data_IF_669791853730
#
_entry.id   IF_669791853730
#
_cell.length_a   1.000
_cell.length_b   1.000
_cell.length_c   1.000
_cell.angle_alpha   90.00
_cell.angle_beta   90.00
_cell.angle_gamma   90.00
#
_symmetry.space_group_name_H-M   'P 1'
#
loop_
_entity.id
_entity.type
_entity.pdbx_description
1 polymer ?
#
# COMPACT_ATOMS: atom_id res chain seq x y z
N UNK A 1 14.60 -1.42 29.19
CA UNK A 1 13.96 -1.40 28.55
C UNK A 1 13.92 -1.57 27.87
N UNK A 2 13.46 -2.04 27.78
CA UNK A 2 13.27 -2.28 27.02
C UNK A 2 12.62 -1.93 25.74
N UNK A 3 12.70 -1.48 25.60
CA UNK A 3 12.43 -1.21 25.04
C UNK A 3 11.83 -1.37 23.56
N UNK A 4 12.66 -2.16 22.52
CA UNK A 4 12.10 -2.35 21.22
C UNK A 4 10.61 -3.35 21.65
N UNK A 5 9.77 -3.01 22.16
CA UNK A 5 8.55 -3.46 21.87
C UNK A 5 8.06 -3.05 20.87
N UNK A 6 7.07 -3.64 20.06
CA UNK A 6 6.35 -3.36 18.78
C UNK A 6 7.15 -3.42 17.60
N UNK A 7 8.67 -3.80 17.24
CA UNK A 7 9.13 -3.49 16.42
C UNK A 7 10.36 -4.50 16.37
N UNK A 8 10.24 -4.81 14.95
CA UNK A 8 11.90 -5.47 15.06
C UNK A 8 12.44 -4.57 14.31
N UNK A 9 14.13 -4.69 14.33
CA UNK A 9 14.69 -3.94 13.85
C UNK A 9 15.71 -4.80 12.76
N UNK A 10 16.28 -4.50 11.68
CA UNK A 10 17.16 -4.83 10.47
C UNK A 10 18.07 -5.95 10.75
N UNK A 11 18.55 -5.93 12.42
CA UNK A 11 19.54 -6.94 12.92
C UNK A 11 19.02 -8.02 13.54
N UNK A 12 17.43 -7.56 14.02
CA UNK A 12 16.90 -9.03 14.66
C UNK A 12 16.40 -9.74 13.69
N UNK A 13 15.94 -9.48 12.67
CA UNK A 13 15.20 -9.71 11.05
C UNK A 13 16.61 -10.48 10.20
N UNK A 14 17.46 -9.60 10.48
CA UNK A 14 18.57 -10.73 9.53
C UNK A 14 18.64 -10.53 7.87
N UNK A 15 17.27 -9.79 7.51
CA UNK A 15 17.51 -9.85 5.73
C UNK A 15 16.15 -9.27 5.67
N UNK A 16 15.98 -7.71 4.76
CA UNK A 16 15.70 -7.31 4.53
C UNK A 16 15.95 -7.03 2.83
N UNK A 17 14.47 -6.74 2.40
CA UNK A 17 14.87 -6.70 0.22
C UNK A 17 15.25 -5.72 0.35
N UNK A 18 15.92 -5.39 -0.64
CA UNK A 18 16.49 -3.72 -1.23
C UNK A 18 15.34 -3.29 -1.00
N UNK A 19 16.53 -1.51 -0.72
CA UNK A 19 15.30 -0.81 -0.33
C UNK A 19 14.21 -0.67 -1.77
N UNK A 20 14.79 -0.53 -3.04
CA UNK A 20 14.12 -0.20 -4.41
C UNK A 20 12.77 -1.15 -4.38
N UNK A 21 13.36 -2.22 -3.42
CA UNK A 21 11.97 -3.16 -3.75
C UNK A 21 10.76 -3.03 -2.59
N UNK A 22 11.76 -2.39 -1.16
CA UNK A 22 10.56 -2.02 0.08
C UNK A 22 9.95 -0.88 -0.61
N UNK A 23 10.59 0.27 -1.27
CA UNK A 23 9.43 1.43 -1.55
C UNK A 23 8.38 0.90 -3.11
N UNK A 24 8.79 0.31 -3.94
CA UNK A 24 8.23 0.18 -4.58
C UNK A 24 6.79 -0.84 -4.50
N UNK A 25 7.11 -1.70 -3.75
CA UNK A 25 5.80 -2.33 -2.40
C UNK A 25 5.44 -1.43 -1.46
N UNK A 26 5.44 -0.93 -1.14
CA UNK A 26 5.30 0.55 0.08
C UNK A 26 4.22 1.52 -0.51
N UNK A 27 4.84 1.76 -2.12
CA UNK A 27 3.82 2.65 -2.66
C UNK A 27 2.71 2.39 -3.37
N UNK A 28 2.78 0.94 -3.77
CA UNK A 28 1.74 0.06 -4.62
C UNK A 28 0.50 -0.03 -3.11
N UNK A 29 0.81 -0.62 -2.05
CA UNK A 29 0.21 -0.73 -1.04
C UNK A 29 -0.44 0.33 -0.70
N UNK A 30 0.08 1.87 -1.08
CA UNK A 30 -0.51 2.75 -0.34
C UNK A 30 -1.36 3.39 -1.45
N UNK A 31 -1.12 3.18 -2.86
CA UNK A 31 -2.32 3.57 -3.62
C UNK A 31 -3.48 2.71 -3.86
N UNK A 32 -3.13 1.44 -3.39
CA UNK A 32 -4.37 0.44 -3.03
C UNK A 32 -4.87 0.93 -2.20
N UNK A 33 -4.52 1.23 -0.60
CA UNK A 33 -5.04 1.69 0.44
C UNK A 33 -5.90 3.07 0.28
N UNK A 34 -5.48 3.64 -0.28
CA UNK A 34 -5.48 5.26 -0.99
C UNK A 34 -6.79 5.50 -1.73
N UNK A 35 -6.64 4.16 -2.74
CA UNK A 35 -7.77 4.14 -3.52
C UNK A 35 -9.04 3.52 -2.89
N UNK A 36 -8.92 2.59 -2.17
CA UNK A 36 -9.91 2.04 -1.51
C UNK A 36 -10.93 3.16 -0.04
N UNK A 37 -9.97 3.35 -0.05
CA UNK A 37 -10.65 4.74 0.96
C UNK A 37 -11.24 5.83 0.11
N UNK A 38 -10.57 6.30 -0.82
CA UNK A 38 -11.51 7.26 -1.76
C UNK A 38 -12.23 6.19 -2.09
N UNK A 39 -12.69 5.32 -3.00
CA UNK A 39 -13.64 4.58 -3.27
C UNK A 39 -14.42 4.53 -2.10
N UNK A 40 -14.53 4.28 -1.29
CA UNK A 40 -15.33 3.70 0.03
C UNK A 40 -16.00 5.53 0.24
N UNK A 41 -15.06 6.95 0.33
CA UNK A 41 -16.10 8.20 0.92
C UNK A 41 -16.73 8.39 -0.59
N UNK A 42 -16.53 8.14 -1.66
CA UNK A 42 -17.32 8.82 -2.77
C UNK A 42 -18.43 7.68 -2.84
N UNK A 43 -18.72 6.56 -2.33
CA UNK A 43 -19.85 5.65 -2.19
C UNK A 43 -20.59 6.10 -1.03
N UNK A 44 -20.29 6.28 -0.06
CA UNK A 44 -20.38 7.38 1.37
C UNK A 44 -21.39 8.50 0.77
N UNK A 45 -20.63 9.81 0.28
CA UNK A 45 -21.23 10.53 -0.19
C UNK A 45 -21.92 10.89 -1.65
N UNK A 46 -22.08 10.03 -2.47
CA UNK A 46 -22.57 9.92 -3.52
C UNK A 46 -21.86 10.77 -4.55
N UNK A 47 -20.72 10.67 -4.59
CA UNK A 47 -19.88 11.45 -5.42
C UNK A 47 -19.77 10.22 -6.59
N UNK A 48 -19.99 10.39 -7.98
CA UNK A 48 -19.21 9.35 -8.33
C UNK A 48 -17.70 9.41 -8.90
N UNK A 49 -17.33 10.73 -9.08
CA UNK A 49 -16.02 10.98 -9.97
C UNK A 49 -14.92 10.27 -8.83
N UNK A 50 -15.33 11.03 -7.32
CA UNK A 50 -14.85 10.68 -6.19
C UNK A 50 -14.51 8.75 -6.30
N UNK A 51 -15.58 8.58 -6.46
CA UNK A 51 -15.87 6.82 -6.39
C UNK A 51 -14.84 6.12 -7.96
N UNK A 52 -15.17 6.50 -8.82
CA UNK A 52 -14.76 5.79 -9.33
C UNK A 52 -12.66 6.34 -9.56
N UNK A 53 -12.31 7.78 -9.25
CA UNK A 53 -11.06 7.70 -9.04
C UNK A 53 -10.72 7.08 -7.99
N UNK A 54 -11.49 6.63 -7.16
CA UNK A 54 -10.49 6.02 -6.18
C UNK A 54 -10.58 4.13 -6.23
N UNK A 55 -11.33 3.84 -7.59
CA UNK A 55 -10.86 2.70 -7.50
C UNK A 55 -10.26 2.29 -8.87
N UNK A 56 -9.81 3.29 -9.62
CA UNK A 56 -9.00 3.74 -10.39
C UNK A 56 -7.62 3.24 -9.74
N UNK A 57 -7.65 4.14 -8.33
CA UNK A 57 -5.96 4.38 -7.92
C UNK A 57 -5.85 2.45 -7.16
N UNK A 58 -7.03 2.38 -7.17
CA UNK A 58 -6.86 1.07 -6.17
C UNK A 58 -6.22 -0.20 -6.78
N UNK A 59 -7.03 -0.06 -8.05
CA UNK A 59 -6.42 -0.67 -9.64
C UNK A 59 -5.52 -0.97 -10.09
N UNK A 60 -4.61 0.46 -9.77
CA UNK A 60 -3.67 0.84 -10.12
C UNK A 60 -2.30 -0.01 -8.99
N UNK A 61 -2.74 0.31 -7.68
CA UNK A 61 -1.91 -0.66 -6.40
C UNK A 61 -1.67 -1.76 -6.93
N UNK A 62 -2.79 -2.35 -6.95
CA UNK A 62 -2.93 -4.38 -7.43
C UNK A 62 -2.32 -4.22 -8.41
N UNK A 63 -2.91 -3.48 -9.76
CA UNK A 63 -1.20 -4.38 -10.66
C UNK A 63 0.34 -3.91 -10.29
N UNK A 64 0.41 -2.69 -9.38
CA UNK A 64 1.82 -3.00 -9.14
C UNK A 64 2.39 -3.32 -8.39
N UNK A 65 1.22 -4.01 -7.36
CA UNK A 65 1.53 -4.85 -6.56
C UNK A 65 1.99 -6.57 -7.00
N UNK A 66 0.77 -6.87 -8.20
CA UNK A 66 1.17 -7.89 -8.85
C UNK A 66 2.63 -7.74 -9.71
N UNK A 67 2.93 -6.67 -10.08
CA UNK A 67 4.15 -6.30 -10.70
C UNK A 67 5.31 -7.09 -10.22
N UNK A 68 5.16 -6.43 -8.89
CA UNK A 68 6.15 -6.83 -8.07
C UNK A 68 6.60 -7.78 -7.54
N UNK A 69 5.17 -9.04 -7.40
CA UNK A 69 5.17 -10.35 -6.83
C UNK A 69 5.81 -10.92 -7.56
N UNK A 70 5.97 -10.81 -9.19
CA UNK A 70 6.37 -11.38 -10.28
C UNK A 70 7.71 -11.04 -10.51
N UNK A 71 8.37 -10.36 -9.83
CA UNK A 71 10.04 -10.25 -9.90
C UNK A 71 10.80 -11.32 -9.36
#
# INVERSE_FOLDING_TARGET
MEEKKGYVTQEETGELPPVDEVEGRVEAEMKRLQGSAREAVGQAVQDEQVEREGRKLREEGERELDEERQK
#
